data_IF_262285276685
#
_entry.id   IF_262285276685
#
_cell.length_a   1.000
_cell.length_b   1.000
_cell.length_c   1.000
_cell.angle_alpha   90.00
_cell.angle_beta   90.00
_cell.angle_gamma   90.00
#
_symmetry.space_group_name_H-M   'P 1'
#
loop_
_entity.id
_entity.type
_entity.pdbx_description
1 polymer ?
#
# COMPACT_ATOMS: atom_id res chain seq x y z
N UNK A 1 -10.66 20.22 13.81
CA UNK A 1 -10.42 18.85 13.96
C UNK A 1 -9.16 18.78 12.35
N UNK A 2 -8.06 18.73 12.81
CA UNK A 2 -7.06 19.19 11.38
C UNK A 2 -6.87 17.40 10.61
N UNK A 3 -7.31 17.03 9.54
CA UNK A 3 -6.96 15.80 9.13
C UNK A 3 -5.60 16.14 8.55
N UNK A 4 -4.46 15.14 9.04
CA UNK A 4 -3.11 15.38 8.63
C UNK A 4 -2.75 14.10 7.65
N UNK A 5 -2.97 14.04 6.20
CA UNK A 5 -2.99 12.81 5.24
C UNK A 5 -0.90 13.22 4.70
N UNK A 6 -0.78 12.42 5.76
CA UNK A 6 1.00 12.07 5.56
C UNK A 6 0.85 11.04 4.34
N UNK A 7 1.71 11.86 3.17
CA UNK A 7 1.93 10.92 1.61
C UNK A 7 3.35 10.88 2.17
N UNK A 8 4.01 9.55 2.32
CA UNK A 8 4.94 9.16 2.21
C UNK A 8 5.17 9.23 1.02
N UNK A 9 6.16 9.51 0.20
CA UNK A 9 6.68 9.45 -1.21
C UNK A 9 8.29 9.14 -0.83
N UNK A 10 8.21 8.07 -0.99
CA UNK A 10 9.66 7.20 -1.14
C UNK A 10 10.26 7.19 -2.83
N UNK A 11 10.77 8.27 -2.85
CA UNK A 11 11.80 8.13 -4.12
C UNK A 11 13.16 7.60 -4.07
N UNK A 12 13.55 6.50 -4.66
CA UNK A 12 15.02 6.01 -4.43
C UNK A 12 15.18 5.18 -5.98
N UNK A 13 15.84 6.13 -7.04
CA UNK A 13 16.30 5.92 -8.31
C UNK A 13 17.77 5.58 -7.79
N UNK A 14 18.14 4.55 -8.83
CA UNK A 14 19.67 3.99 -8.68
C UNK A 14 19.12 2.75 -10.38
N UNK A 15 19.76 2.89 -11.32
CA UNK A 15 19.85 2.07 -12.19
C UNK A 15 21.43 2.47 -12.06
N UNK A 16 22.29 1.22 -12.38
CA UNK A 16 23.61 1.12 -12.67
C UNK A 16 23.50 -0.85 -12.13
N UNK A 17 24.17 -1.32 -12.95
CA UNK A 17 24.66 -1.07 -14.68
C UNK A 17 25.81 -2.78 -14.87
N UNK A 18 25.21 -3.61 -15.66
CA UNK A 18 25.49 -5.08 -16.07
C UNK A 18 27.06 -4.63 -16.74
N UNK A 19 28.41 -4.88 -16.20
CA UNK A 19 29.46 -4.92 -17.00
C UNK A 19 29.78 -6.32 -17.89
N UNK A 20 29.89 -6.36 -19.12
CA UNK A 20 30.87 -7.16 -19.91
C UNK A 20 31.75 -7.15 -20.52
N UNK A 21 32.94 -6.86 -20.54
CA UNK A 21 34.15 -7.12 -20.94
C UNK A 21 34.39 -8.35 -22.33
N UNK A 22 35.15 -7.82 -23.50
CA UNK A 22 36.10 -7.71 -24.07
C UNK A 22 36.25 -8.63 -25.19
N UNK A 23 36.91 -8.06 -26.59
CA UNK A 23 36.65 -9.46 -26.99
C UNK A 23 37.43 -8.59 -28.61
N UNK A 24 38.76 -7.93 -28.84
CA UNK A 24 39.51 -7.90 -30.11
C UNK A 24 39.33 -7.33 -32.01
N UNK A 25 40.49 -6.65 -31.99
CA UNK A 25 40.43 -5.69 -33.20
C UNK A 25 40.49 -6.33 -34.29
N UNK A 26 40.28 -5.90 -35.73
CA UNK A 26 40.88 -5.86 -36.99
C UNK A 26 40.09 -4.86 -37.95
N UNK A 27 41.48 -4.32 -38.52
CA UNK A 27 41.15 -3.57 -39.51
C UNK A 27 40.31 -1.91 -40.31
N UNK A 28 41.13 -1.75 -40.81
CA UNK A 28 39.98 -0.34 -41.41
C UNK A 28 39.76 -0.34 -43.14
N UNK A 29 38.37 0.35 -43.81
CA UNK A 29 38.57 0.46 -45.04
C UNK A 29 37.04 1.81 -45.03
N UNK A 30 37.65 2.88 -45.79
CA UNK A 30 36.27 3.63 -45.85
C UNK A 30 35.75 3.28 -47.01
N UNK A 31 34.39 3.88 -47.34
CA UNK A 31 33.72 3.65 -48.83
C UNK A 31 32.53 4.47 -48.52
N UNK A 32 32.00 4.91 -49.67
CA UNK A 32 31.38 5.88 -49.71
C UNK A 32 29.71 5.73 -50.14
N UNK A 33 28.72 5.92 -49.51
CA UNK A 33 27.63 6.75 -50.54
C UNK A 33 26.26 7.21 -49.83
N UNK A 34 25.94 7.44 -50.60
CA UNK A 34 24.09 8.23 -49.79
C UNK A 34 23.32 7.35 -50.04
N UNK A 35 22.36 8.03 -49.32
CA UNK A 35 21.09 7.29 -49.12
C UNK A 35 19.83 8.08 -48.32
N UNK A 36 18.61 8.14 -49.56
CA UNK A 36 17.49 9.17 -49.42
C UNK A 36 16.70 8.41 -48.30
N UNK A 37 16.17 8.99 -47.57
CA UNK A 37 15.46 8.59 -46.35
C UNK A 37 14.14 9.46 -46.64
N UNK A 38 13.21 8.27 -47.24
CA UNK A 38 11.65 8.75 -47.01
C UNK A 38 11.11 7.83 -45.62
N UNK A 39 10.46 8.64 -45.04
CA UNK A 39 10.20 8.77 -43.28
C UNK A 39 9.01 7.99 -43.47
N UNK A 40 8.41 6.92 -43.39
CA UNK A 40 7.23 6.92 -43.15
C UNK A 40 6.21 7.76 -41.79
N UNK A 41 5.35 7.59 -42.23
CA UNK A 41 4.39 8.83 -41.36
C UNK A 41 4.07 8.13 -40.17
N UNK A 42 4.49 9.13 -38.58
CA UNK A 42 4.13 8.89 -37.43
C UNK A 42 3.25 8.58 -36.89
N UNK A 43 2.66 7.81 -36.37
CA UNK A 43 1.18 7.77 -35.94
C UNK A 43 1.13 8.69 -34.79
N UNK A 44 -0.09 9.03 -34.81
CA UNK A 44 -0.34 9.88 -33.22
C UNK A 44 -0.48 9.62 -32.48
N UNK A 45 -0.02 10.62 -30.93
CA UNK A 45 0.52 10.65 -30.01
C UNK A 45 -1.00 9.54 -29.28
N UNK A 46 -0.80 8.92 -29.36
CA UNK A 46 -1.76 7.97 -27.65
C UNK A 46 -2.50 9.18 -26.47
N UNK A 47 -3.40 9.76 -27.10
CA UNK A 47 -4.36 10.39 -26.57
C UNK A 47 -4.26 9.72 -24.91
N UNK A 48 -3.72 10.27 -23.30
CA UNK A 48 -3.05 9.97 -22.22
C UNK A 48 -4.49 9.89 -21.48
N UNK A 49 -5.45 9.04 -21.13
CA UNK A 49 -6.24 8.76 -20.48
C UNK A 49 -6.03 9.19 -19.29
N UNK A 50 -7.32 9.93 -18.46
CA UNK A 50 -6.82 10.70 -17.22
C UNK A 50 -6.61 9.59 -16.29
N UNK A 51 -5.50 10.10 -15.46
CA UNK A 51 -4.66 9.08 -14.52
C UNK A 51 -5.67 9.14 -13.04
N UNK A 52 -6.93 8.36 -13.14
CA UNK A 52 -7.90 7.70 -11.86
C UNK A 52 -6.74 8.25 -11.00
N UNK A 53 -6.89 8.86 -10.14
CA UNK A 53 -6.25 8.85 -8.75
C UNK A 53 -6.79 7.83 -7.72
N UNK A 54 -5.93 6.78 -7.37
CA UNK A 54 -6.31 5.52 -6.83
C UNK A 54 -6.70 5.90 -5.25
N UNK A 55 -7.92 5.80 -4.93
CA UNK A 55 -8.58 5.60 -3.73
C UNK A 55 -7.65 4.77 -2.88
N UNK A 56 -7.71 5.24 -1.29
CA UNK A 56 -7.02 3.71 -0.43
C UNK A 56 -8.34 2.42 -0.72
N UNK A 57 -8.29 1.38 -0.72
CA UNK A 57 -8.91 0.18 -0.97
C UNK A 57 -9.76 0.25 0.12
N UNK A 58 -9.39 0.44 1.76
CA UNK A 58 -9.56 0.90 2.82
C UNK A 58 -9.69 2.00 3.45
N UNK A 59 -9.80 2.20 4.69
CA UNK A 59 -9.79 3.28 5.40
C UNK A 59 -10.50 2.97 6.94
N UNK A 60 -9.41 3.30 7.73
CA UNK A 60 -9.84 3.31 9.18
C UNK A 60 -10.33 4.70 9.18
N UNK A 61 -11.62 4.47 9.97
CA UNK A 61 -12.46 6.17 10.29
C UNK A 61 -12.30 6.80 11.92
N UNK A 62 -12.63 5.44 12.75
CA UNK A 62 -12.29 5.66 13.82
C UNK A 62 -11.16 4.47 14.58
N UNK A 63 -10.98 4.84 15.29
CA UNK A 63 -9.59 3.53 15.79
C UNK A 63 -9.00 3.97 16.87
N UNK A 64 -8.84 2.79 18.60
CA UNK A 64 -8.48 3.13 19.75
C UNK A 64 -8.54 1.91 20.79
N UNK A 65 -7.97 2.43 21.45
CA UNK A 65 -8.21 1.24 22.88
C UNK A 65 -9.44 1.54 23.54
N UNK A 66 -10.13 1.21 24.23
CA UNK A 66 -11.73 1.52 24.75
C UNK A 66 -12.46 0.11 25.14
N UNK A 67 -12.95 0.13 26.21
CA UNK A 67 -13.75 -0.57 27.33
C UNK A 67 -14.43 -1.28 26.41
N UNK A 68 -14.98 -2.93 26.70
CA UNK A 68 -15.63 -3.62 26.34
C UNK A 68 -16.43 -4.03 27.40
N UNK A 69 -17.66 -4.83 26.83
CA UNK A 69 -18.52 -5.81 28.09
C UNK A 69 -16.91 -5.68 29.22
N UNK A 70 -17.97 -5.78 30.45
CA UNK A 70 -17.03 -6.25 31.97
C UNK A 70 -15.78 -5.37 32.07
N UNK A 71 -15.69 -4.47 31.62
CA UNK A 71 -14.00 -3.89 31.78
C UNK A 71 -12.92 -3.72 30.77
N UNK A 72 -13.37 -4.84 29.39
CA UNK A 72 -11.99 -5.75 29.01
C UNK A 72 -11.72 -4.44 27.63
N UNK A 73 -10.25 -4.81 28.22
CA UNK A 73 -9.71 -3.77 26.75
C UNK A 73 -10.01 -4.45 25.78
N UNK A 74 -10.02 -3.31 24.59
CA UNK A 74 -10.29 -3.68 23.40
C UNK A 74 -9.65 -2.34 22.42
N UNK A 75 -9.10 -3.15 21.20
CA UNK A 75 -9.13 -2.03 20.24
C UNK A 75 -10.12 -2.09 18.96
N UNK A 76 -10.89 -0.72 19.18
CA UNK A 76 -11.95 -0.72 18.23
C UNK A 76 -11.93 0.34 17.40
N UNK A 77 -12.77 0.17 16.01
CA UNK A 77 -12.54 1.21 15.00
C UNK A 77 -13.66 0.66 13.84
N UNK A 78 -13.77 1.41 12.87
CA UNK A 78 -14.49 1.21 11.81
C UNK A 78 -13.79 1.52 10.48
N UNK A 79 -13.77 -0.15 9.76
CA UNK A 79 -13.18 0.01 8.86
C UNK A 79 -14.34 -0.14 7.28
N UNK A 80 -14.01 0.53 6.42
CA UNK A 80 -14.94 0.95 5.20
C UNK A 80 -14.64 -0.15 4.00
N UNK A 81 -15.11 -0.82 2.87
CA UNK A 81 -14.60 -1.25 1.94
C UNK A 81 -14.80 -0.04 0.85
N UNK A 82 -13.74 0.63 0.68
CA UNK A 82 -14.24 1.72 -0.56
C UNK A 82 -14.52 1.25 -2.15
N UNK A 83 -14.27 0.01 -2.57
CA UNK A 83 -13.89 -1.02 -3.55
C UNK A 83 -15.44 -1.01 -4.28
N UNK A 84 -15.27 -1.33 -5.65
CA UNK A 84 -16.79 -1.76 -5.91
C UNK A 84 -16.96 -3.63 -5.77
N UNK A 85 -15.96 -4.09 -5.30
CA UNK A 85 -15.82 -5.52 -4.72
C UNK A 85 -15.89 -6.19 -3.39
N UNK A 86 -16.58 -7.32 -3.75
CA UNK A 86 -16.77 -8.29 -2.51
C UNK A 86 -15.28 -8.85 -1.98
N UNK A 87 -15.09 -8.68 -0.68
CA UNK A 87 -13.76 -9.60 0.05
C UNK A 87 -14.93 -10.45 0.74
N UNK A 88 -13.89 -11.91 0.66
CA UNK A 88 -14.27 -12.84 0.93
C UNK A 88 -13.97 -12.72 2.41
N UNK A 89 -12.91 -12.36 2.63
CA UNK A 89 -12.16 -12.01 3.88
C UNK A 89 -11.35 -10.91 4.12
N UNK A 90 -11.30 -10.39 5.19
CA UNK A 90 -10.46 -9.17 5.37
C UNK A 90 -9.94 -9.64 7.09
N UNK A 91 -8.87 -8.81 6.86
CA UNK A 91 -8.34 -8.72 8.52
C UNK A 91 -7.93 -7.84 8.46
N UNK A 92 -7.70 -6.81 10.12
CA UNK A 92 -6.56 -6.40 10.63
C UNK A 92 -5.72 -6.55 11.36
N UNK A 93 -4.42 -6.36 11.35
CA UNK A 93 -3.40 -7.09 12.63
C UNK A 93 -2.77 -5.38 13.48
N UNK A 94 -2.66 -5.51 14.35
CA UNK A 94 -2.90 -4.66 15.02
C UNK A 94 -1.61 -4.84 16.28
N UNK A 95 -0.76 -4.14 16.21
CA UNK A 95 0.21 -4.11 17.42
C UNK A 95 0.45 -3.22 18.86
N UNK A 96 0.41 -3.83 19.76
CA UNK A 96 0.34 -3.41 21.08
C UNK A 96 1.41 -2.88 21.85
N UNK A 97 1.56 -1.51 22.54
CA UNK A 97 2.60 -1.10 22.88
C UNK A 97 1.78 -0.16 24.45
N UNK A 98 3.40 -0.04 25.41
CA UNK A 98 3.23 0.40 26.52
C UNK A 98 2.82 1.45 26.23
N UNK A 99 3.11 1.93 27.67
CA UNK A 99 3.37 3.76 27.62
C UNK A 99 4.41 4.36 27.42
N UNK A 100 5.86 3.44 27.56
CA UNK A 100 7.14 3.86 26.96
C UNK A 100 7.29 3.80 25.65
N UNK A 101 6.23 2.59 25.19
CA UNK A 101 6.19 2.55 23.59
C UNK A 101 6.88 1.28 23.16
N UNK A 102 7.39 0.54 24.00
CA UNK A 102 7.39 -1.11 23.76
C UNK A 102 6.73 -1.52 22.90
N UNK A 103 6.75 -2.75 22.00
CA UNK A 103 5.40 -3.28 21.73
C UNK A 103 5.60 -4.66 22.87
N UNK A 104 4.29 -4.82 23.03
CA UNK A 104 3.95 -5.70 24.29
C UNK A 104 2.92 -7.13 24.14
N UNK A 105 2.55 -6.71 22.47
CA UNK A 105 1.96 -7.95 21.94
C UNK A 105 1.37 -7.09 20.45
N UNK A 106 0.40 -8.43 20.33
CA UNK A 106 -0.01 -8.06 18.85
C UNK A 106 -1.94 -8.67 19.08
N UNK A 107 -2.65 -8.48 18.37
CA UNK A 107 -3.75 -8.94 18.10
C UNK A 107 -4.46 -8.55 16.48
N UNK A 108 -5.79 -9.08 16.88
CA UNK A 108 -6.74 -8.77 15.46
C UNK A 108 -7.91 -8.77 15.27
N UNK A 109 -8.55 -8.48 14.62
CA UNK A 109 -9.61 -8.97 13.75
C UNK A 109 -10.19 -8.95 12.56
N UNK A 110 -11.11 -9.81 12.45
CA UNK A 110 -11.76 -10.38 10.74
C UNK A 110 -12.84 -10.27 9.99
N UNK A 111 -13.44 -10.47 9.51
CA UNK A 111 -14.97 -10.52 8.94
C UNK A 111 -14.38 -11.07 7.39
N UNK A 112 -15.91 -11.80 7.19
CA UNK A 112 -16.20 -12.16 6.08
C UNK A 112 -16.99 -11.70 5.05
N UNK A 113 -16.94 -12.04 3.91
CA UNK A 113 -17.97 -11.39 3.20
C UNK A 113 -17.86 -9.87 3.11
N UNK A 114 -17.27 -9.20 3.13
CA UNK A 114 -17.36 -7.78 3.49
C UNK A 114 -17.52 -7.13 2.00
N UNK A 115 -19.47 -6.68 1.98
CA UNK A 115 -20.02 -6.05 0.51
C UNK A 115 -19.09 -5.10 0.07
N UNK A 116 -19.32 -4.53 -1.38
CA UNK A 116 -18.56 -3.24 -1.55
C UNK A 116 -19.33 -2.17 -1.15
N UNK A 117 -18.76 -0.87 -0.47
CA UNK A 117 -18.88 0.32 0.22
C UNK A 117 -19.52 -0.02 1.66
N UNK A 118 -19.24 -1.14 2.30
CA UNK A 118 -19.63 -1.59 3.08
C UNK A 118 -18.92 -0.89 4.32
N UNK A 119 -19.30 -1.05 5.67
CA UNK A 119 -18.67 -0.33 6.62
C UNK A 119 -18.78 -1.87 7.83
N UNK A 120 -17.86 -2.00 8.67
CA UNK A 120 -17.57 -3.29 9.36
C UNK A 120 -16.86 -1.97 10.73
N UNK A 121 -17.60 -2.08 11.61
CA UNK A 121 -16.96 -2.29 13.62
C UNK A 121 -16.57 -3.28 13.83
N UNK A 122 -15.19 -3.47 14.26
CA UNK A 122 -14.65 -4.60 14.57
C UNK A 122 -14.16 -4.60 15.90
N UNK A 123 -13.84 -5.26 16.88
CA UNK A 123 -13.57 -4.96 18.17
C UNK A 123 -12.40 -6.46 18.44
N UNK A 124 -10.99 -5.69 18.76
CA UNK A 124 -10.00 -6.57 18.89
C UNK A 124 -9.65 -6.93 20.68
N UNK A 125 -9.89 -7.71 21.06
CA UNK A 125 -9.21 -8.26 22.19
C UNK A 125 -7.49 -7.70 22.84
N UNK A 126 -7.66 -7.06 23.74
CA UNK A 126 -6.52 -7.09 24.44
C UNK A 126 -6.32 -7.97 25.57
N UNK A 127 -5.16 -8.72 25.47
CA UNK A 127 -5.48 -9.55 27.15
C UNK A 127 -3.78 -8.94 27.68
N UNK A 128 -2.79 -7.85 26.96
CA UNK A 128 -1.79 -7.25 28.06
C UNK A 128 -1.81 -6.13 28.59
N UNK A 129 -2.26 -6.34 29.84
CA UNK A 129 -2.34 -5.02 30.65
C UNK A 129 -1.85 -4.12 31.07
N UNK A 130 -0.50 -4.26 30.73
CA UNK A 130 0.43 -3.00 30.59
C UNK A 130 -0.22 -2.21 29.03
N UNK A 131 -0.73 -2.77 27.92
CA UNK A 131 -0.85 -1.86 26.61
C UNK A 131 -1.66 -0.27 26.82
N UNK A 132 -1.54 0.23 26.30
CA UNK A 132 -1.97 1.92 26.14
C UNK A 132 -1.81 2.45 24.92
N UNK A 133 -1.20 1.92 24.08
CA UNK A 133 -1.23 1.90 22.68
C UNK A 133 -1.60 1.43 21.37
N UNK A 134 -1.78 1.65 20.53
CA UNK A 134 -2.22 0.15 19.50
C UNK A 134 -1.80 0.74 18.30
N UNK A 135 -1.75 0.11 17.12
CA UNK A 135 -1.66 0.84 15.54
C UNK A 135 -1.64 -0.47 14.87
N UNK A 136 -2.32 -0.01 13.65
CA UNK A 136 -2.65 -0.80 12.71
C UNK A 136 -2.18 -1.09 11.60
N UNK A 137 -1.11 -2.50 11.78
CA UNK A 137 0.10 -2.16 11.01
C UNK A 137 -0.38 -3.14 9.40
N UNK A 138 -1.44 -3.94 9.34
CA UNK A 138 -2.01 -4.21 8.19
C UNK A 138 -3.46 -4.30 7.78
N UNK A 139 -3.44 -4.67 7.09
CA UNK A 139 -5.11 -4.85 6.14
C UNK A 139 -5.00 -5.70 5.14
N UNK A 140 -5.56 -6.78 5.35
CA UNK A 140 -5.50 -8.14 3.92
C UNK A 140 -6.68 -8.45 3.54
N UNK A 141 -6.88 -8.79 2.77
CA UNK A 141 -8.21 -9.04 2.10
C UNK A 141 -8.48 -9.70 0.41
N UNK A 142 -8.99 -10.95 0.37
CA UNK A 142 -9.44 -11.81 -0.53
C UNK A 142 -10.38 -11.42 -1.37
#
# INVERSE_FOLDING_TARGET
>A
MLRICIAVAVITSALTGCGAKDGAPSGPVSSTQPDSQTQAPQAPPAAQEPQKSEQPKFSSLDFGIKKGQFGVKMVKGTLKNNTSQSFSYVQVEINLYDGEGTQVGSTLANVNNLAPGAKWKYEAPIMEESATKAEIVNVTAY
#
